data_IF_836962285766
#
_entry.id   IF_836962285766
#
_cell.length_a   1.000
_cell.length_b   1.000
_cell.length_c   1.000
_cell.angle_alpha   90.00
_cell.angle_beta   90.00
_cell.angle_gamma   90.00
#
_symmetry.space_group_name_H-M   'P 1'
#
loop_
_entity.id
_entity.type
_entity.pdbx_description
1 polymer ?
#
# COMPACT_ATOMS: atom_id res chain seq x y z
N UNK A 1 -2.59 -22.39 0.77
CA UNK A 1 -2.94 -21.41 -0.26
C UNK A 1 -2.54 -19.91 0.52
N UNK A 2 -1.57 -18.98 -0.40
CA UNK A 2 -1.30 -17.74 0.63
C UNK A 2 -2.63 -17.16 0.28
N UNK A 3 -3.04 -15.91 1.35
CA UNK A 3 -4.53 -15.43 1.11
C UNK A 3 -4.30 -14.09 -0.17
N UNK A 4 -5.25 -13.54 -1.02
CA UNK A 4 -5.27 -13.57 -2.20
C UNK A 4 -5.19 -11.49 -1.44
N UNK A 5 -4.02 -10.93 -1.86
CA UNK A 5 -4.48 -9.38 -1.74
C UNK A 5 -5.85 -8.95 -2.25
N UNK A 6 -6.65 -9.38 -3.26
CA UNK A 6 -7.94 -8.96 -3.77
C UNK A 6 -8.68 -8.53 -2.72
N UNK A 7 -9.56 -7.39 -2.59
CA UNK A 7 -10.25 -6.55 -1.69
C UNK A 7 -9.69 -5.39 -1.59
N UNK A 8 -10.89 -4.95 -0.79
CA UNK A 8 -11.07 -3.40 -0.64
C UNK A 8 -10.94 -3.53 0.89
N UNK A 9 -9.90 -2.38 1.23
CA UNK A 9 -9.26 -1.74 2.25
C UNK A 9 -8.44 -0.94 2.28
N UNK A 10 -9.23 -0.92 4.35
CA UNK A 10 -9.52 0.38 4.79
C UNK A 10 -7.77 0.15 5.99
N UNK A 11 -7.12 1.15 5.37
CA UNK A 11 -5.61 1.50 6.41
C UNK A 11 -5.93 2.21 7.73
N UNK A 12 -6.16 0.86 8.61
CA UNK A 12 -5.71 1.16 10.26
C UNK A 12 -5.07 2.08 10.77
N UNK A 13 -3.80 2.00 10.21
CA UNK A 13 -2.17 2.31 10.80
C UNK A 13 -1.46 2.58 9.53
N UNK A 14 -0.84 3.97 9.34
CA UNK A 14 0.05 3.91 8.33
C UNK A 14 1.01 5.00 9.34
N UNK A 15 2.37 4.83 8.49
CA UNK A 15 3.41 5.91 8.62
C UNK A 15 5.05 6.05 7.33
N UNK A 16 4.93 7.47 7.51
CA UNK A 16 5.86 7.94 6.39
C UNK A 16 7.37 8.11 7.17
N UNK A 17 8.28 7.81 7.08
CA UNK A 17 9.17 7.99 7.17
C UNK A 17 9.86 8.17 8.71
N UNK A 18 9.15 7.53 9.51
CA UNK A 18 9.04 7.24 10.96
C UNK A 18 7.60 7.99 11.63
N UNK A 19 7.19 8.96 10.39
CA UNK A 19 5.97 9.70 11.34
C UNK A 19 4.46 9.15 10.82
N UNK A 20 3.89 9.09 11.66
CA UNK A 20 2.30 8.16 11.69
C UNK A 20 1.42 9.18 11.28
N UNK A 21 0.60 8.57 10.40
CA UNK A 21 -0.70 9.39 9.51
C UNK A 21 -1.82 9.42 10.46
N UNK A 22 -2.10 10.50 10.28
CA UNK A 22 -3.75 10.85 11.42
C UNK A 22 -4.82 10.13 11.25
N UNK A 23 -5.24 9.57 12.11
CA UNK A 23 -6.26 8.98 12.11
C UNK A 23 -7.38 9.31 11.02
N UNK A 24 -8.02 10.42 11.26
CA UNK A 24 -8.81 10.76 11.04
C UNK A 24 -8.86 11.28 8.84
N UNK A 25 -7.35 11.10 8.97
CA UNK A 25 -6.82 11.05 7.27
C UNK A 25 -7.17 9.38 6.89
N UNK A 26 -6.43 8.36 7.44
CA UNK A 26 -6.63 7.04 7.14
C UNK A 26 -8.22 6.66 6.91
N UNK A 27 -9.43 7.39 8.39
CA UNK A 27 -10.35 6.74 8.18
C UNK A 27 -11.39 7.13 6.68
N UNK A 28 -10.47 8.51 6.24
CA UNK A 28 -11.13 8.63 4.36
C UNK A 28 -10.31 7.98 3.41
N UNK A 29 -9.69 7.00 3.68
CA UNK A 29 -8.91 6.29 2.44
C UNK A 29 -9.21 4.98 2.46
N UNK A 30 -9.21 4.37 1.17
CA UNK A 30 -9.48 3.45 0.75
C UNK A 30 -8.29 2.87 -0.22
N UNK A 31 -7.60 1.69 -0.36
CA UNK A 31 -7.11 0.88 -1.29
C UNK A 31 -8.41 -0.50 -2.03
N UNK A 32 -8.58 -0.27 -3.27
CA UNK A 32 -8.92 -1.57 -3.59
C UNK A 32 -8.10 -1.97 -4.72
N UNK A 33 -7.82 -3.06 -4.40
CA UNK A 33 -6.66 -4.54 -4.99
C UNK A 33 -7.62 -5.34 -5.75
N UNK A 34 -7.94 -5.51 -6.95
CA UNK A 34 -8.48 -6.62 -7.61
C UNK A 34 -8.34 -6.73 -9.03
N UNK A 35 -8.19 -7.91 -9.62
CA UNK A 35 -7.09 -8.99 -10.60
C UNK A 35 -5.74 -8.03 -11.51
N UNK A 36 -5.34 -7.57 -10.50
CA UNK A 36 -3.85 -7.10 -10.81
C UNK A 36 -4.29 -5.20 -10.93
N UNK A 37 -5.26 -4.35 -10.87
CA UNK A 37 -5.45 -3.25 -10.44
C UNK A 37 -5.56 -2.29 -9.28
N UNK A 38 -5.24 -1.89 -8.59
CA UNK A 38 -5.20 -0.35 -7.74
C UNK A 38 -5.91 0.75 -7.94
N UNK A 39 -6.83 1.03 -6.96
CA UNK A 39 -7.45 2.35 -7.23
C UNK A 39 -7.25 2.46 -5.48
N UNK A 40 -6.71 4.05 -5.03
CA UNK A 40 -6.44 4.83 -3.89
C UNK A 40 -8.02 5.37 -3.74
N UNK A 41 -8.55 5.69 -2.94
CA UNK A 41 -9.57 6.50 -2.78
C UNK A 41 -9.62 7.63 -1.18
N UNK A 42 -9.77 8.70 -1.64
CA UNK A 42 -9.77 9.48 -0.48
C UNK A 42 -11.20 10.23 -0.27
N UNK A 43 -12.03 10.21 0.37
CA UNK A 43 -13.54 10.43 0.61
C UNK A 43 -13.91 10.31 -0.39
N UNK A 44 -14.02 8.93 -0.99
CA UNK A 44 -15.03 8.54 -2.04
C UNK A 44 -14.22 8.87 -3.44
N UNK A 45 -13.22 9.35 -3.63
CA UNK A 45 -13.03 10.30 -4.43
C UNK A 45 -11.23 9.38 -4.96
N UNK A 46 -11.17 9.04 -6.12
CA UNK A 46 -9.90 8.34 -6.46
C UNK A 46 -8.64 8.94 -6.11
N UNK A 47 -8.21 9.07 -5.88
CA UNK A 47 -6.47 9.84 -5.91
C UNK A 47 -5.14 9.50 -6.20
N UNK A 48 -5.35 8.17 -6.81
CA UNK A 48 -4.04 7.28 -7.33
C UNK A 48 -4.64 6.13 -7.86
N UNK A 49 -4.30 5.54 -8.96
CA UNK A 49 -4.94 4.26 -9.68
C UNK A 49 -3.54 3.71 -10.47
N UNK A 50 -3.48 2.69 -10.79
CA UNK A 50 -2.17 1.94 -11.97
C UNK A 50 -3.09 0.67 -11.34
N UNK A 51 -1.74 -0.10 -12.05
CA UNK A 51 -1.86 -2.11 -11.91
C UNK A 51 -1.10 -2.19 -10.68
N UNK A 52 -1.06 -3.57 -10.15
CA UNK A 52 -0.15 -4.01 -9.22
C UNK A 52 0.34 -5.78 -9.66
N UNK A 53 1.70 -6.26 -9.61
CA UNK A 53 1.72 -7.40 -9.61
C UNK A 53 2.28 -8.47 -8.02
N UNK A 54 2.11 -9.26 -8.20
CA UNK A 54 2.40 -10.32 -6.76
C UNK A 54 3.44 -11.07 -7.68
N UNK A 55 4.56 -10.63 -6.46
CA UNK A 55 5.47 -11.49 -7.06
C UNK A 55 5.83 -12.74 -6.05
N UNK A 56 6.61 -13.74 -5.82
CA UNK A 56 7.14 -14.88 -5.10
C UNK A 56 7.42 -13.87 -3.40
N UNK A 57 7.02 -14.96 -2.45
CA UNK A 57 7.71 -13.98 -1.18
C UNK A 57 7.25 -13.10 -0.30
N UNK A 58 6.00 -12.50 -0.69
CA UNK A 58 5.19 -11.31 -0.39
C UNK A 58 5.89 -10.56 -0.36
N UNK A 59 6.23 -10.12 -2.05
CA UNK A 59 6.81 -8.92 -2.90
C UNK A 59 5.55 -8.25 -3.54
N UNK A 60 5.43 -7.39 -4.15
CA UNK A 60 4.62 -6.91 -5.08
C UNK A 60 5.60 -5.38 -5.80
N UNK A 61 4.92 -5.38 -6.72
CA UNK A 61 4.93 -3.79 -7.53
C UNK A 61 3.50 -3.09 -7.95
N UNK A 62 4.01 -1.62 -7.55
CA UNK A 62 2.74 -1.03 -8.45
C UNK A 62 3.29 -0.18 -9.57
N UNK A 63 2.52 -0.17 -10.72
CA UNK A 63 2.72 1.10 -11.42
C UNK A 63 1.69 1.82 -11.73
N UNK A 64 2.02 3.06 -10.92
CA UNK A 64 0.87 3.88 -11.28
C UNK A 64 1.08 4.71 -12.59
N UNK A 65 -0.69 4.82 -12.61
CA UNK A 65 -1.04 5.24 -13.96
C UNK A 65 -1.78 6.82 -13.48
N UNK A 66 -2.44 6.97 -12.68
CA UNK A 66 -3.19 8.32 -12.43
C UNK A 66 -2.96 8.76 -11.17
N UNK A 67 -2.89 10.11 -11.06
CA UNK A 67 -2.76 10.46 -9.80
C UNK A 67 -1.08 11.09 -9.50
N UNK A 68 -0.63 11.06 -8.03
CA UNK A 68 0.72 11.41 -8.11
C UNK A 68 1.55 10.54 -7.97
N UNK A 69 1.52 8.97 -8.49
CA UNK A 69 2.36 8.09 -8.63
C UNK A 69 2.36 7.92 -10.30
N UNK A 70 1.82 8.61 -10.85
CA UNK A 70 1.31 8.46 -12.50
C UNK A 70 3.01 8.20 -13.06
N UNK A 71 3.18 7.64 -13.73
CA UNK A 71 4.73 7.10 -14.50
C UNK A 71 5.72 6.27 -13.51
N UNK A 72 5.50 6.34 -12.08
CA UNK A 72 6.13 5.45 -11.00
C UNK A 72 6.02 4.18 -10.86
N UNK A 73 7.03 3.13 -10.67
CA UNK A 73 7.52 2.15 -10.05
C UNK A 73 7.71 2.23 -8.65
N UNK A 74 6.51 1.22 -7.94
CA UNK A 74 6.65 1.71 -6.42
C UNK A 74 6.75 -0.11 -5.81
N UNK A 75 8.02 -0.41 -6.05
CA UNK A 75 8.04 -1.78 -5.23
C UNK A 75 7.86 -1.71 -3.99
N UNK A 76 7.30 -2.98 -3.12
CA UNK A 76 7.18 -3.10 -1.65
C UNK A 76 7.16 -4.57 -1.48
N UNK A 77 6.36 -5.04 -0.18
CA UNK A 77 6.24 -5.97 0.70
C UNK A 77 5.26 -6.11 1.46
N UNK A 78 4.71 -7.02 1.32
CA UNK A 78 3.22 -7.63 1.80
C UNK A 78 3.46 -8.76 3.01
N UNK A 79 2.85 -8.95 3.84
CA UNK A 79 2.36 -9.77 4.61
C UNK A 79 0.82 -10.00 5.06
N UNK A 80 0.05 -11.03 5.65
CA UNK A 80 -0.56 -11.05 5.86
C UNK A 80 -0.30 -11.81 7.99
N UNK A 81 -1.34 -10.59 8.86
CA UNK A 81 -1.09 -11.31 10.13
C UNK A 81 -2.55 -11.65 10.70
N UNK A 82 -3.25 -12.73 10.07
CA UNK A 82 -4.61 -13.25 10.55
C UNK A 82 -5.17 -12.00 9.39
N UNK A 83 -6.34 -11.31 10.14
CA UNK A 83 -7.09 -10.70 8.77
C UNK A 83 -6.28 -9.43 8.44
N UNK A 84 -5.11 -9.35 8.81
CA UNK A 84 -4.75 -7.80 8.89
C UNK A 84 -3.45 -7.78 8.08
N UNK A 85 -3.68 -6.85 6.53
CA UNK A 85 -2.90 -7.10 5.45
C UNK A 85 -1.61 -5.73 6.24
N UNK A 86 -0.44 -6.11 6.44
CA UNK A 86 0.71 -5.09 6.00
C UNK A 86 1.51 -4.61 5.03
N UNK A 87 1.57 -3.52 4.12
CA UNK A 87 2.93 -3.02 2.95
C UNK A 87 3.25 -2.26 3.42
N UNK A 88 4.74 -2.92 3.27
CA UNK A 88 5.43 -1.18 2.84
C UNK A 88 5.83 -1.17 1.72
N UNK A 89 5.39 -0.07 1.30
CA UNK A 89 5.82 0.93 0.07
C UNK A 89 7.40 1.36 -0.02
N UNK A 90 7.91 1.48 -1.04
CA UNK A 90 9.20 1.77 -1.51
C UNK A 90 8.72 3.45 -2.75
N UNK A 91 8.23 4.45 -1.82
CA UNK A 91 7.95 5.00 -2.80
C UNK A 91 9.26 6.08 -3.65
N UNK A 92 9.85 5.49 -2.98
CA UNK A 92 11.34 6.58 -4.01
C UNK A 92 12.22 5.09 -4.79
N UNK A 93 11.26 3.91 -4.98
CA UNK A 93 11.57 2.90 -5.97
C UNK A 93 12.25 2.38 -5.59
N UNK A 94 12.94 1.96 -4.42
CA UNK A 94 13.72 0.90 -3.38
C UNK A 94 12.92 -0.03 -3.00
N UNK A 95 12.93 -1.16 -2.82
CA UNK A 95 11.68 -2.01 -2.45
C UNK A 95 12.47 -2.24 -1.15
N UNK A 96 11.60 -1.94 0.00
CA UNK A 96 11.79 -1.97 1.59
C UNK A 96 12.11 -3.45 1.82
N UNK A 97 13.40 -3.57 2.94
CA UNK A 97 13.42 -5.25 3.33
C UNK A 97 12.90 -5.49 4.94
N UNK A 98 12.39 -3.99 5.24
CA UNK A 98 11.31 -4.66 6.24
C UNK A 98 10.09 -3.93 6.34
N UNK A 99 9.01 -4.04 7.42
CA UNK A 99 7.87 -3.27 7.29
C UNK A 99 7.95 -2.20 9.05
N UNK A 100 8.99 -1.40 8.53
CA UNK A 100 9.42 -0.35 9.03
C UNK A 100 10.08 0.88 8.32
N UNK A 101 9.82 2.37 8.77
CA UNK A 101 10.09 3.28 7.79
C UNK A 101 11.37 4.07 8.45
N UNK A 102 11.79 3.49 9.54
CA UNK A 102 12.80 4.25 10.55
C UNK A 102 14.00 4.32 9.27
N UNK A 103 15.00 5.04 9.34
CA UNK A 103 16.23 5.29 8.89
C UNK A 103 16.29 4.66 6.95
N UNK A 104 14.77 4.91 6.28
CA UNK A 104 14.86 4.26 5.39
C UNK A 104 14.40 6.00 4.56
N UNK A 105 14.62 5.89 3.37
CA UNK A 105 13.60 7.40 2.97
C UNK A 105 12.63 6.81 2.12
N UNK A 106 12.06 7.48 2.01
CA UNK A 106 10.06 7.24 0.96
C UNK A 106 9.72 6.59 1.27
N UNK A 107 9.69 5.86 2.11
CA UNK A 107 9.13 4.71 2.70
C UNK A 107 7.65 4.78 3.91
N UNK A 108 7.17 4.18 2.93
CA UNK A 108 5.76 4.42 3.25
C UNK A 108 4.74 2.99 3.62
N UNK A 109 4.57 2.38 4.96
CA UNK A 109 3.88 1.36 5.60
C UNK A 109 2.63 1.74 6.24
N UNK A 110 1.95 0.62 5.76
CA UNK A 110 0.46 1.02 6.26
C UNK A 110 -0.06 -0.57 6.88
N UNK A 111 -0.98 -0.95 7.54
CA UNK A 111 -1.80 -1.59 7.97
C UNK A 111 -2.98 -1.87 7.20
N UNK A 112 -3.75 -2.81 7.08
CA UNK A 112 -5.25 -2.38 6.45
C UNK A 112 -6.21 -3.57 7.13
N UNK A 113 -7.43 -3.41 7.63
CA UNK A 113 -8.60 -3.73 7.68
C UNK A 113 -9.18 -4.43 6.35
N UNK A 114 -9.92 -5.46 6.40
CA UNK A 114 -10.57 -5.85 5.25
C UNK A 114 -11.70 -4.66 5.53
N UNK A 115 -12.63 -4.04 4.08
CA UNK A 115 -14.13 -3.94 4.58
C UNK A 115 -14.56 -4.88 3.88
#
# INVERSE_FOLDING_TARGET
MSPSLDGRWQPVYAEMDGEEAPKMMLDKMEIELVGGEYAVRFGGVTADQGTYTVEADGHLTLAGMIGPNAGKSIPGIYKFAGDTLSICYGLGGVRPKKFDTRGGEQLYLANYQRK
#
